data_IF_363593779971
#
_entry.id   IF_363593779971
#
_cell.length_a   1.000
_cell.length_b   1.000
_cell.length_c   1.000
_cell.angle_alpha   90.00
_cell.angle_beta   90.00
_cell.angle_gamma   90.00
#
_symmetry.space_group_name_H-M   'P 1'
#
loop_
_entity.id
_entity.type
_entity.pdbx_description
1 polymer ?
#
# COMPACT_ATOMS: atom_id res chain seq x y z
N UNK A 1 -11.47 -7.69 -24.53
CA UNK A 1 -10.23 -8.67 -24.57
C UNK A 1 -8.69 -8.41 -23.75
N UNK A 2 -8.41 -6.54 -23.75
CA UNK A 2 -7.13 -6.60 -23.66
C UNK A 2 -7.08 -5.99 -21.66
N UNK A 3 -7.69 -5.99 -21.34
CA UNK A 3 -8.06 -5.74 -19.50
C UNK A 3 -7.64 -7.39 -18.89
N UNK A 4 -8.13 -8.63 -19.52
CA UNK A 4 -7.88 -9.91 -18.85
C UNK A 4 -6.59 -10.35 -19.00
N UNK A 5 -5.62 -9.67 -20.45
CA UNK A 5 -4.54 -9.92 -20.17
C UNK A 5 -3.58 -9.01 -19.52
N UNK A 6 -3.96 -8.25 -18.86
CA UNK A 6 -3.11 -7.54 -18.38
C UNK A 6 -2.78 -8.07 -16.71
N UNK A 7 -4.26 -8.12 -16.30
CA UNK A 7 -4.43 -8.97 -14.82
C UNK A 7 -3.62 -10.74 -14.99
N UNK A 8 -3.95 -11.27 -16.13
CA UNK A 8 -3.04 -11.94 -16.16
C UNK A 8 -1.50 -12.24 -15.98
N UNK A 9 -0.81 -11.24 -16.91
CA UNK A 9 0.57 -10.69 -16.61
C UNK A 9 0.82 -9.97 -15.26
N UNK A 10 0.06 -8.91 -14.44
CA UNK A 10 0.52 -8.95 -13.16
C UNK A 10 0.47 -10.00 -12.23
N UNK A 11 -0.30 -10.83 -12.22
CA UNK A 11 -0.76 -12.09 -11.26
C UNK A 11 0.46 -12.60 -11.65
N UNK A 12 1.30 -12.77 -12.99
CA UNK A 12 2.29 -13.70 -12.82
C UNK A 12 3.73 -12.92 -12.43
N UNK A 13 3.62 -11.91 -12.37
CA UNK A 13 4.82 -10.70 -12.38
C UNK A 13 4.58 -10.88 -10.51
N UNK A 14 3.70 -10.59 -10.19
CA UNK A 14 3.14 -10.67 -8.25
C UNK A 14 4.12 -12.98 -7.55
N UNK A 15 3.55 -13.60 -8.67
CA UNK A 15 3.64 -14.69 -8.31
C UNK A 15 5.23 -14.82 -8.36
N UNK A 16 6.03 -14.62 -9.75
CA UNK A 16 7.53 -14.46 -9.99
C UNK A 16 8.29 -13.49 -9.04
N UNK A 17 7.92 -12.72 -8.37
CA UNK A 17 8.23 -11.44 -7.46
C UNK A 17 8.21 -12.32 -6.35
N UNK A 18 6.91 -12.67 -5.90
CA UNK A 18 7.12 -13.50 -4.15
C UNK A 18 7.76 -14.62 -4.75
N UNK A 19 8.40 -15.18 -6.20
CA UNK A 19 9.03 -16.68 -6.32
C UNK A 19 10.08 -16.95 -6.10
N UNK A 20 10.57 -15.48 -6.71
CA UNK A 20 12.11 -15.29 -6.26
C UNK A 20 12.53 -14.51 -4.95
N UNK A 21 11.71 -13.92 -4.06
CA UNK A 21 12.21 -13.56 -2.74
C UNK A 21 12.07 -15.11 -1.72
N UNK A 22 11.36 -16.28 -1.90
CA UNK A 22 10.64 -17.46 -1.69
C UNK A 22 12.28 -17.86 -0.58
N UNK A 23 13.14 -17.67 -0.78
CA UNK A 23 14.63 -18.34 0.28
C UNK A 23 14.97 -17.33 1.50
N UNK A 24 14.64 -16.20 1.49
CA UNK A 24 15.79 -15.10 2.42
C UNK A 24 15.10 -14.65 3.70
N UNK A 25 14.13 -14.36 3.52
CA UNK A 25 13.33 -13.49 4.27
C UNK A 25 13.05 -14.19 5.32
N UNK A 26 13.22 -13.93 6.91
CA UNK A 26 13.18 -14.41 8.46
C UNK A 26 11.93 -13.46 9.02
N UNK A 27 11.43 -12.55 8.19
CA UNK A 27 10.45 -11.21 8.83
C UNK A 27 8.98 -12.00 8.38
N UNK A 28 7.90 -11.04 9.23
CA UNK A 28 7.02 -10.97 8.90
C UNK A 28 6.30 -10.11 7.92
N UNK A 29 5.53 -10.11 7.63
CA UNK A 29 4.97 -9.43 6.35
C UNK A 29 3.38 -8.94 5.68
N UNK A 30 2.97 -7.65 5.54
CA UNK A 30 1.50 -7.79 5.25
C UNK A 30 0.80 -8.39 4.26
N UNK A 31 0.01 -9.63 4.83
CA UNK A 31 -0.84 -10.67 4.22
C UNK A 31 -1.13 -9.50 2.70
N UNK A 32 -1.29 -9.67 1.53
CA UNK A 32 -0.92 -9.22 0.22
C UNK A 32 -2.08 -9.58 -0.59
N UNK A 33 -3.57 -10.54 -0.05
CA UNK A 33 -4.43 -11.23 -1.22
C UNK A 33 -5.38 -11.05 -0.24
N UNK A 34 -7.01 -11.00 -1.14
CA UNK A 34 -7.92 -11.36 -0.56
C UNK A 34 -8.80 -12.19 -0.96
N UNK A 35 -9.41 -13.15 -0.18
CA UNK A 35 -10.15 -14.57 -0.59
C UNK A 35 -11.32 -14.19 -1.21
N UNK A 36 -11.58 -15.21 -2.33
CA UNK A 36 -12.88 -14.51 -2.86
C UNK A 36 -13.89 -15.76 -2.58
N UNK A 37 -13.16 -16.76 -2.06
CA UNK A 37 -13.87 -17.67 -1.12
C UNK A 37 -14.62 -17.37 -0.69
N UNK A 38 -16.22 -17.18 -0.32
CA UNK A 38 -16.90 -16.67 1.00
C UNK A 38 -16.85 -17.21 2.59
N UNK A 39 -15.85 -17.76 2.77
CA UNK A 39 -15.21 -18.20 4.30
C UNK A 39 -14.57 -16.95 4.91
N UNK A 40 -14.51 -17.33 6.07
CA UNK A 40 -14.13 -16.27 6.99
C UNK A 40 -12.73 -16.57 7.93
N UNK A 41 -11.58 -15.83 7.47
CA UNK A 41 -10.50 -16.09 7.66
C UNK A 41 -9.93 -15.18 8.51
N UNK A 42 -10.86 -14.25 9.05
CA UNK A 42 -10.44 -12.36 9.60
C UNK A 42 -9.65 -13.48 10.77
N UNK A 43 -10.24 -14.27 11.34
CA UNK A 43 -8.91 -14.61 12.68
C UNK A 43 -7.84 -14.80 12.19
N UNK A 44 -7.11 -14.84 10.87
CA UNK A 44 -5.91 -14.95 10.51
C UNK A 44 -5.51 -13.47 9.20
N UNK A 45 -5.53 -13.02 10.04
CA UNK A 45 -5.68 -11.41 8.73
C UNK A 45 -5.84 -11.62 7.37
N UNK A 46 -6.66 -12.30 7.15
CA UNK A 46 -7.19 -12.74 5.95
C UNK A 46 -8.57 -12.36 5.29
N UNK A 47 -8.86 -11.30 4.99
CA UNK A 47 -10.25 -11.15 4.57
C UNK A 47 -10.46 -11.38 3.21
N UNK A 48 -12.04 -11.41 3.20
CA UNK A 48 -12.79 -11.76 1.16
C UNK A 48 -12.89 -10.54 0.84
N UNK A 49 -12.95 -9.05 1.37
CA UNK A 49 -12.86 -7.92 0.09
C UNK A 49 -11.89 -6.77 1.18
N UNK A 50 -11.26 -5.52 0.30
CA UNK A 50 -10.73 -4.70 0.86
C UNK A 50 -12.00 -3.47 0.65
N UNK A 51 -11.37 -2.81 2.04
CA UNK A 51 -12.25 -1.75 1.98
C UNK A 51 -11.99 -0.81 3.31
N UNK A 52 -12.48 0.74 3.78
CA UNK A 52 -11.88 0.77 4.87
C UNK A 52 -11.45 0.60 6.37
N UNK A 53 -12.56 -0.58 6.64
CA UNK A 53 -12.14 -1.22 7.78
C UNK A 53 -11.64 -2.41 7.91
N UNK A 54 -11.42 -3.19 6.87
CA UNK A 54 -10.50 -4.25 6.55
C UNK A 54 -9.15 -4.07 6.28
N UNK A 55 -8.93 -2.74 5.87
CA UNK A 55 -7.78 -1.55 5.48
C UNK A 55 -7.15 -1.76 7.10
N UNK A 56 -8.22 -0.91 7.84
CA UNK A 56 -7.70 -0.29 9.36
C UNK A 56 -7.28 -1.71 10.20
N UNK A 57 -7.96 -2.40 10.26
CA UNK A 57 -7.82 -4.00 10.43
C UNK A 57 -6.06 -4.66 10.35
N UNK A 58 -6.18 -4.50 9.12
CA UNK A 58 -5.13 -4.97 8.57
C UNK A 58 -3.19 -4.13 8.38
N UNK A 59 -3.93 -2.46 9.00
CA UNK A 59 -2.74 -2.20 9.42
C UNK A 59 -2.59 -1.59 10.85
N UNK A 60 -3.39 -1.64 11.92
CA UNK A 60 -3.73 -1.49 13.04
C UNK A 60 -2.60 -2.05 13.87
N UNK A 61 -2.38 -3.16 13.54
CA UNK A 61 -1.42 -4.30 14.36
C UNK A 61 -0.54 -5.53 13.41
N UNK A 62 0.88 -5.46 13.78
CA UNK A 62 1.39 -6.37 13.18
C UNK A 62 1.07 -7.99 13.42
N UNK A 63 1.36 -8.67 12.12
CA UNK A 63 0.61 -10.15 11.56
C UNK A 63 0.97 -11.09 13.05
N UNK A 64 2.34 -10.66 13.56
CA UNK A 64 2.27 -11.64 14.60
C UNK A 64 1.44 -10.83 15.97
N UNK A 65 1.93 -9.47 16.51
CA UNK A 65 0.83 -9.07 17.54
C UNK A 65 -0.52 -9.64 17.50
N UNK A 66 -1.20 -9.20 15.83
CA UNK A 66 -2.64 -9.69 15.72
C UNK A 66 -3.02 -11.27 16.31
N UNK A 67 -1.85 -12.03 15.76
CA UNK A 67 -2.01 -13.56 16.17
C UNK A 67 -2.09 -13.65 17.40
N UNK A 68 -1.57 -12.70 18.55
CA UNK A 68 -1.51 -13.12 19.92
C UNK A 68 -2.49 -12.77 20.30
N UNK A 69 -3.10 -11.45 19.89
CA UNK A 69 -4.37 -10.98 20.25
C UNK A 69 -5.48 -12.19 19.61
N UNK A 70 -5.49 -12.58 18.66
CA UNK A 70 -6.40 -13.79 18.59
C UNK A 70 -5.95 -15.22 19.27
N UNK A 71 -4.88 -15.58 19.63
CA UNK A 71 -4.61 -16.53 21.03
C UNK A 71 -5.20 -16.04 22.42
N UNK A 72 -5.47 -15.03 22.47
CA UNK A 72 -5.91 -14.49 24.07
C UNK A 72 -4.85 -14.29 24.63
N UNK A 73 -3.91 -13.86 23.93
CA UNK A 73 -2.76 -12.87 25.27
C UNK A 73 -3.51 -12.09 25.90
N UNK A 74 -3.45 -11.61 27.44
CA UNK A 74 -4.04 -10.39 27.80
C UNK A 74 -3.20 -9.03 27.45
N UNK A 75 -4.48 -7.99 27.81
CA UNK A 75 -4.40 -6.63 26.89
C UNK A 75 -2.70 -6.37 27.35
N UNK A 76 -2.09 -6.24 28.91
CA UNK A 76 -1.07 -5.76 29.19
C UNK A 76 0.11 -6.35 28.55
N UNK A 77 -0.14 -7.44 28.26
CA UNK A 77 1.12 -7.82 27.54
C UNK A 77 1.18 -7.66 25.78
N UNK A 78 -0.36 -7.58 25.78
CA UNK A 78 -0.14 -6.88 23.65
C UNK A 78 0.52 -5.51 23.98
N UNK A 79 0.41 -4.73 24.90
CA UNK A 79 0.84 -3.17 24.99
C UNK A 79 1.91 -3.28 24.96
N UNK A 80 2.61 -3.87 25.79
CA UNK A 80 4.29 -4.44 26.05
C UNK A 80 4.97 -5.06 24.82
N UNK A 81 3.77 -5.65 24.24
CA UNK A 81 4.86 -6.64 22.87
C UNK A 81 4.53 -5.50 21.24
N UNK A 82 3.65 -4.54 21.83
CA UNK A 82 3.77 -3.13 20.73
C UNK A 82 4.87 -2.25 21.29
N UNK A 83 4.87 -1.72 22.40
CA UNK A 83 5.94 -1.16 22.57
C UNK A 83 7.57 -1.66 21.74
N UNK A 84 7.71 -3.39 21.54
CA UNK A 84 8.97 -3.84 21.18
C UNK A 84 9.26 -3.66 19.79
N UNK A 85 7.88 -4.06 19.13
CA UNK A 85 7.52 -4.05 17.66
C UNK A 85 6.75 -3.20 17.28
N UNK A 86 7.18 -1.92 16.72
CA UNK A 86 6.87 -0.83 16.13
C UNK A 86 6.81 -0.69 14.85
N UNK A 87 7.35 -1.80 14.23
CA UNK A 87 6.92 -2.01 12.90
C UNK A 87 6.39 -3.21 12.47
N UNK A 88 6.17 -3.49 10.93
CA UNK A 88 5.13 -4.59 10.36
C UNK A 88 6.10 -5.45 10.36
N UNK A 89 7.40 -5.15 9.70
CA UNK A 89 9.03 -6.11 8.91
C UNK A 89 9.42 -6.33 10.29
N UNK A 90 9.68 -7.50 11.31
CA UNK A 90 10.59 -7.20 12.39
C UNK A 90 11.32 -8.85 12.22
N UNK A 91 12.87 -8.68 12.70
CA UNK A 91 13.29 -9.84 12.19
C UNK A 91 13.30 -10.76 13.78
N UNK A 92 12.89 -12.14 13.21
CA UNK A 92 12.87 -13.16 13.79
C UNK A 92 13.05 -13.00 15.81
N UNK A 93 14.51 -12.67 16.20
CA UNK A 93 15.17 -12.25 16.63
C UNK A 93 14.41 -11.23 18.15
N UNK A 94 13.59 -10.81 17.86
CA UNK A 94 12.54 -9.86 18.35
C UNK A 94 11.64 -10.88 19.17
N UNK A 95 11.12 -11.69 18.73
CA UNK A 95 10.18 -13.00 18.86
C UNK A 95 10.79 -13.19 20.07
N UNK A 96 12.35 -13.73 20.44
CA UNK A 96 13.19 -14.45 21.50
C UNK A 96 13.41 -12.98 22.89
N UNK A 97 13.13 -12.26 22.54
CA UNK A 97 13.22 -11.15 23.47
C UNK A 97 11.81 -10.33 24.22
N UNK A 98 10.50 -11.06 23.05
CA UNK A 98 9.41 -10.98 23.52
C UNK A 98 9.25 -12.37 24.56
N UNK A 99 9.95 -13.25 24.26
CA UNK A 99 9.28 -14.56 24.87
C UNK A 99 9.50 -14.71 26.14
N UNK A 100 10.98 -13.94 26.46
CA UNK A 100 11.53 -13.95 27.45
C UNK A 100 11.58 -13.04 27.80
N UNK A 101 10.95 -11.95 27.93
CA UNK A 101 10.52 -10.57 28.69
C UNK A 101 8.88 -10.96 28.85
N UNK A 102 7.77 -11.49 28.21
CA UNK A 102 6.27 -11.93 28.40
C UNK A 102 6.44 -13.10 28.98
N UNK A 103 6.97 -14.41 29.32
CA UNK A 103 7.19 -15.28 29.50
C UNK A 103 5.99 -16.69 29.01
N UNK A 104 5.81 -16.39 27.48
CA UNK A 104 5.16 -17.00 26.59
C UNK A 104 6.18 -17.62 25.79
N UNK A 105 5.40 -18.94 25.38
CA UNK A 105 6.56 -20.00 24.37
C UNK A 105 5.84 -19.60 23.48
N UNK A 106 6.89 -19.22 22.26
CA UNK A 106 6.29 -19.14 21.05
C UNK A 106 7.09 -20.41 20.08
N UNK A 107 5.60 -20.97 19.78
CA UNK A 107 6.44 -22.10 18.71
C UNK A 107 5.58 -22.23 17.19
N UNK A 108 7.08 -21.47 16.31
CA UNK A 108 6.65 -20.91 15.10
C UNK A 108 7.27 -22.15 13.86
N UNK A 109 5.89 -23.09 12.97
CA UNK A 109 6.02 -23.83 12.09
C UNK A 109 6.51 -22.65 10.89
N UNK A 110 7.78 -22.68 9.84
CA UNK A 110 7.88 -22.02 8.93
C UNK A 110 7.48 -23.04 7.51
N UNK A 111 6.49 -22.90 7.28
CA UNK A 111 6.13 -23.81 6.18
C UNK A 111 6.83 -23.46 4.81
N UNK A 112 7.15 -24.65 4.39
CA UNK A 112 7.97 -24.83 3.13
C UNK A 112 6.84 -25.80 2.12
N UNK A 113 6.72 -25.59 0.50
CA UNK A 113 6.26 -26.24 0.03
C UNK A 113 7.35 -27.09 -0.63
N UNK A 114 8.61 -26.94 -1.20
CA UNK A 114 9.24 -27.44 -1.60
C UNK A 114 10.17 -28.35 -0.76
N UNK A 115 10.38 -27.93 0.43
CA UNK A 115 10.99 -28.96 1.72
C UNK A 115 10.54 -29.43 3.35
N UNK A 116 11.12 -29.39 4.04
CA UNK A 116 10.77 -29.32 4.99
C UNK A 116 10.35 -28.37 5.86
N UNK A 117 9.36 -28.63 6.44
CA UNK A 117 8.85 -27.64 7.50
C UNK A 117 10.22 -27.47 8.35
N UNK A 118 10.41 -25.87 8.59
CA UNK A 118 11.46 -25.63 10.09
C UNK A 118 10.69 -25.52 11.14
N UNK A 119 10.61 -25.81 12.28
CA UNK A 119 10.27 -25.45 13.52
C UNK A 119 11.37 -24.48 14.20
N UNK A 120 10.66 -23.19 15.02
CA UNK A 120 11.36 -22.59 15.63
C UNK A 120 10.05 -22.36 17.09
N UNK A 121 11.49 -22.88 18.47
CA UNK A 121 11.04 -22.48 19.55
C UNK A 121 11.66 -21.44 20.31
N UNK A 122 10.94 -20.32 20.71
CA UNK A 122 11.43 -19.36 21.55
C UNK A 122 10.64 -19.77 23.12
N UNK A 123 11.53 -20.10 23.72
CA UNK A 123 11.40 -20.35 25.18
C UNK A 123 11.20 -19.11 26.35
N UNK A 124 10.63 -18.63 27.19
CA UNK A 124 11.28 -17.70 28.24
C UNK A 124 12.18 -18.63 29.04
N UNK A 125 12.53 -17.40 30.17
CA UNK A 125 13.53 -17.85 31.22
C UNK A 125 13.08 -18.45 31.81
N UNK A 126 11.80 -18.42 31.88
CA UNK A 126 11.02 -19.59 33.38
C UNK A 126 9.70 -19.86 32.91
N UNK A 127 9.19 -20.92 33.61
CA UNK A 127 7.99 -21.84 33.08
C UNK A 127 7.19 -20.88 32.50
N UNK A 128 6.59 -21.75 30.91
CA UNK A 128 5.76 -20.72 30.04
C UNK A 128 4.33 -20.45 30.63
N UNK A 129 3.91 -18.87 31.12
CA UNK A 129 2.60 -18.97 31.27
C UNK A 129 1.36 -19.82 30.30
N UNK A 130 1.95 -19.52 29.05
CA UNK A 130 1.33 -19.96 27.69
C UNK A 130 2.46 -20.62 26.45
N UNK A 131 1.44 -21.38 25.49
CA UNK A 131 2.70 -21.63 24.33
C UNK A 131 1.77 -20.87 23.40
N UNK A 132 1.89 -19.84 22.33
CA UNK A 132 1.15 -19.64 21.22
C UNK A 132 1.99 -20.35 19.77
N UNK A 133 1.17 -21.26 19.19
CA UNK A 133 1.50 -22.08 18.00
C UNK A 133 0.74 -20.97 16.84
N UNK A 134 2.24 -20.89 15.96
CA UNK A 134 2.39 -20.05 15.14
C UNK A 134 2.33 -20.86 13.55
N UNK A 135 1.96 -20.15 12.51
CA UNK A 135 2.53 -20.51 11.16
C UNK A 135 2.80 -19.48 10.66
N UNK A 136 4.07 -19.10 10.28
CA UNK A 136 4.27 -18.84 9.09
C UNK A 136 4.68 -18.93 7.38
N UNK A 137 3.84 -18.62 7.11
CA UNK A 137 3.42 -18.91 5.69
C UNK A 137 2.95 -17.15 4.46
N UNK A 138 4.15 -17.81 3.29
CA UNK A 138 4.13 -16.70 2.63
C UNK A 138 4.34 -15.14 3.02
N UNK A 139 5.77 -15.40 4.39
CA UNK A 139 6.01 -14.17 4.85
C UNK A 139 5.17 -13.68 6.27
N UNK A 140 3.94 -14.24 6.15
CA UNK A 140 3.03 -13.92 7.04
C UNK A 140 2.49 -14.68 8.13
N UNK A 141 2.75 -14.15 9.56
CA UNK A 141 2.97 -14.85 10.86
C UNK A 141 0.94 -15.11 10.96
N UNK A 142 0.84 -16.37 11.34
CA UNK A 142 -0.91 -16.60 11.60
C UNK A 142 -0.66 -17.48 12.68
N UNK A 143 -1.99 -18.02 13.34
CA UNK A 143 -2.18 -18.98 14.52
C UNK A 143 -2.03 -19.99 13.32
N UNK A 144 -1.78 -21.23 14.29
CA UNK A 144 -1.53 -22.51 13.34
C UNK A 144 -2.81 -23.76 13.83
N UNK A 145 -3.58 -23.38 13.67
CA UNK A 145 -4.73 -23.71 13.84
C UNK A 145 -5.29 -24.91 12.97
N UNK A 146 -6.48 -25.55 12.96
CA UNK A 146 -6.89 -26.40 12.26
C UNK A 146 -8.53 -26.06 12.41
N UNK A 147 -9.45 -25.94 10.99
CA UNK A 147 -10.46 -25.44 10.42
C UNK A 147 -11.45 -26.57 10.10
N UNK A 148 -12.47 -26.68 10.24
CA UNK A 148 -13.82 -27.13 9.95
C UNK A 148 -14.46 -26.97 8.90
N UNK A 149 -13.12 -27.54 7.87
CA UNK A 149 -13.30 -27.16 6.15
C UNK A 149 -12.91 -28.03 5.54
N UNK A 150 -13.06 -28.69 4.55
CA UNK A 150 -12.64 -30.28 3.86
C UNK A 150 -12.36 -29.65 2.74
N UNK A 151 -11.42 -30.61 2.03
CA UNK A 151 -10.60 -30.00 0.89
C UNK A 151 -11.54 -30.61 0.05
N UNK A 152 -12.59 -31.37 -0.27
CA UNK A 152 -13.26 -30.87 -1.32
C UNK A 152 -14.51 -29.97 -1.50
N UNK A 153 -14.89 -29.53 -0.47
CA UNK A 153 -15.27 -28.57 -0.61
C UNK A 153 -14.87 -26.86 -1.17
N UNK A 154 -13.65 -27.00 -1.01
CA UNK A 154 -12.62 -25.84 -1.20
C UNK A 154 -13.00 -26.37 -3.08
N UNK A 155 -12.55 -27.62 -3.15
CA UNK A 155 -12.42 -27.80 -5.06
C UNK A 155 -13.44 -27.63 -5.70
N UNK A 156 -14.52 -27.72 -4.67
CA UNK A 156 -15.73 -27.90 -5.98
C UNK A 156 -17.09 -26.98 -5.09
N UNK A 157 -16.58 -26.24 -4.65
CA UNK A 157 -17.38 -25.05 -4.53
C UNK A 157 -18.44 -25.11 -5.10
N UNK A 158 -18.68 -24.56 -6.14
CA UNK A 158 -19.55 -24.03 -6.81
C UNK A 158 -20.66 -25.73 -7.07
N UNK A 159 -19.97 -26.67 -7.84
CA UNK A 159 -20.82 -27.58 -7.59
C UNK A 159 -22.12 -27.93 -6.21
N UNK A 160 -20.99 -27.88 -5.22
CA UNK A 160 -21.72 -28.36 -3.64
C UNK A 160 -22.60 -26.74 -3.79
N UNK A 161 -22.69 -25.50 -3.88
CA UNK A 161 -23.45 -24.51 -3.89
C UNK A 161 -24.82 -24.87 -4.60
N UNK A 162 -24.29 -25.37 -5.80
CA UNK A 162 -25.48 -25.68 -7.13
C UNK A 162 -26.52 -26.74 -6.10
N UNK A 163 -25.69 -27.95 -5.85
CA UNK A 163 -26.71 -28.95 -5.40
C UNK A 163 -27.39 -29.17 -4.09
N UNK A 164 -26.39 -28.10 -2.95
CA UNK A 164 -26.42 -27.92 -1.69
C UNK A 164 -27.41 -26.53 -1.34
N UNK A 165 -27.82 -25.96 -2.07
CA UNK A 165 -28.68 -24.76 -1.91
C UNK A 165 -29.07 -24.06 -0.39
N UNK A 166 -29.71 -25.06 0.00
CA UNK A 166 -30.89 -25.16 1.64
C UNK A 166 -29.65 -25.00 2.17
N UNK A 167 -28.21 -25.67 2.57
CA UNK A 167 -27.67 -25.98 3.50
C UNK A 167 -26.76 -24.27 3.75
N UNK A 168 -26.78 -23.69 5.14
CA UNK A 168 -26.00 -23.02 5.41
C UNK A 168 -24.73 -23.46 5.02
N UNK A 169 -23.68 -22.26 4.51
CA UNK A 169 -22.19 -22.52 4.42
C UNK A 169 -21.26 -23.13 5.53
N UNK A 170 -21.74 -23.00 6.50
CA UNK A 170 -20.64 -23.90 7.51
C UNK A 170 -21.12 -25.99 7.55
N UNK A 171 -22.11 -25.89 6.99
CA UNK A 171 -22.79 -27.29 6.88
C UNK A 171 -22.06 -27.44 5.65
N UNK A 172 -22.34 -26.73 4.57
CA UNK A 172 -21.13 -27.09 2.82
C UNK A 172 -19.45 -27.29 3.26
N UNK A 173 -18.75 -26.17 4.14
CA UNK A 173 -17.79 -26.28 4.25
C UNK A 173 -17.14 -27.93 4.64
N UNK A 174 -18.13 -28.71 5.45
CA UNK A 174 -17.92 -30.10 5.83
C UNK A 174 -18.39 -31.32 4.61
N UNK A 175 -18.52 -30.81 3.47
CA UNK A 175 -18.20 -31.76 2.53
C UNK A 175 -17.54 -32.50 2.43
N UNK A 176 -17.30 -33.54 2.76
CA UNK A 176 -16.18 -34.51 2.14
C UNK A 176 -16.16 -35.89 0.94
N UNK A 177 -17.24 -36.04 0.79
CA UNK A 177 -17.22 -36.65 -0.62
C UNK A 177 -18.67 -36.46 -1.20
N UNK A 178 -18.53 -36.84 -2.31
CA UNK A 178 -19.01 -37.08 -3.37
C UNK A 178 -20.03 -38.38 -4.01
N UNK A 179 -20.96 -38.21 -4.09
CA UNK A 179 -22.01 -39.42 -4.81
C UNK A 179 -22.51 -39.16 -5.53
N UNK A 180 -22.68 -39.95 -6.53
CA UNK A 180 -23.67 -39.71 -7.51
C UNK A 180 -24.96 -38.39 -7.97
N UNK A 181 -25.88 -38.62 -6.82
CA UNK A 181 -27.02 -37.75 -6.06
C UNK A 181 -26.97 -37.11 -5.14
N UNK A 182 -25.53 -37.08 -4.16
CA UNK A 182 -25.75 -36.16 -2.61
C UNK A 182 -24.24 -36.10 -2.62
N UNK A 183 -24.14 -35.17 -1.64
CA UNK A 183 -23.04 -35.02 -1.04
C UNK A 183 -23.33 -35.44 0.55
N UNK A 184 -21.55 -36.14 0.91
CA UNK A 184 -21.84 -36.87 2.35
C UNK A 184 -20.85 -35.54 3.06
N UNK A 185 -21.37 -35.50 4.72
CA UNK A 185 -20.70 -34.60 5.24
C UNK A 185 -20.03 -35.27 6.27
N UNK A 186 -18.83 -34.82 6.98
CA UNK A 186 -18.35 -35.06 8.23
C UNK A 186 -18.18 -34.09 9.33
N UNK A 187 -18.84 -34.08 9.74
CA UNK A 187 -19.04 -33.11 11.06
C UNK A 187 -17.42 -33.13 12.13
N UNK A 188 -16.79 -34.16 11.83
CA UNK A 188 -15.53 -34.38 12.84
C UNK A 188 -13.94 -34.05 12.03
N UNK A 189 -14.24 -33.37 10.27
CA UNK A 189 -13.57 -33.38 9.70
C UNK A 189 -12.47 -32.16 10.04
N UNK A 190 -11.26 -31.64 10.38
CA UNK A 190 -10.63 -30.67 10.43
C UNK A 190 -9.46 -30.80 9.48
N UNK A 191 -9.47 -29.30 8.87
CA UNK A 191 -8.25 -29.59 7.86
C UNK A 191 -6.91 -28.32 8.33
N UNK A 192 -5.46 -28.79 8.30
CA UNK A 192 -4.69 -27.56 8.87
C UNK A 192 -4.63 -26.30 8.26
N UNK A 193 -4.74 -24.87 8.59
CA UNK A 193 -4.98 -23.86 8.03
C UNK A 193 -4.00 -23.70 6.71
N UNK A 194 -2.73 -24.39 6.66
CA UNK A 194 -1.53 -24.44 5.87
C UNK A 194 -2.46 -24.89 4.64
N UNK A 195 -2.75 -26.01 4.83
CA UNK A 195 -3.61 -27.12 3.63
C UNK A 195 -4.91 -26.21 3.04
N UNK A 196 -5.46 -25.61 3.84
CA UNK A 196 -6.90 -24.93 3.32
C UNK A 196 -5.87 -23.76 2.32
N UNK A 197 -5.13 -23.03 2.94
CA UNK A 197 -4.27 -22.16 2.20
C UNK A 197 -3.61 -22.36 0.96
N UNK A 198 -3.46 -23.50 0.69
CA UNK A 198 -2.78 -23.88 -0.09
C UNK A 198 -3.72 -24.33 -1.39
N UNK A 199 -5.04 -24.85 -0.53
CA UNK A 199 -6.32 -25.22 -1.62
C UNK A 199 -6.86 -23.69 -2.55
N UNK A 200 -6.96 -22.79 -1.30
CA UNK A 200 -7.22 -22.04 -2.05
C UNK A 200 -6.58 -21.33 -2.97
N UNK A 201 -4.76 -20.93 -2.93
CA UNK A 201 -4.05 -20.91 -3.86
C UNK A 201 -4.38 -21.83 -5.49
N UNK A 202 -4.32 -23.25 -5.21
CA UNK A 202 -4.47 -23.94 -5.87
C UNK A 202 -5.41 -23.87 -7.27
N UNK A 203 -6.74 -23.60 -6.55
CA UNK A 203 -8.20 -23.10 -6.75
C UNK A 203 -7.99 -21.89 -7.42
N UNK A 204 -7.22 -20.52 -7.11
CA UNK A 204 -7.37 -19.28 -7.54
C UNK A 204 -8.09 -18.30 -6.95
N UNK A 205 -8.47 -18.43 -5.91
CA UNK A 205 -9.45 -17.89 -5.15
C UNK A 205 -8.79 -16.90 -4.08
N UNK A 206 -7.46 -16.38 -4.37
CA UNK A 206 -7.00 -15.73 -3.74
C UNK A 206 -6.72 -14.42 -4.94
N UNK A 207 -6.77 -13.40 -4.74
CA UNK A 207 -6.47 -12.25 -5.68
C UNK A 207 -5.51 -11.23 -4.99
N UNK A 208 -4.93 -10.33 -5.96
CA UNK A 208 -3.56 -10.01 -5.05
C UNK A 208 -4.36 -8.28 -4.70
N UNK A 209 -3.96 -7.84 -3.34
CA UNK A 209 -3.99 -6.36 -3.62
C UNK A 209 -3.23 -5.62 -3.50
N UNK A 210 -3.21 -4.36 -4.64
CA UNK A 210 -2.24 -3.69 -5.19
C UNK A 210 -1.95 -2.54 -4.09
N UNK A 211 -1.19 -2.50 -3.99
CA UNK A 211 -0.34 -1.59 -3.11
C UNK A 211 -0.80 -0.10 -2.84
N UNK A 212 -1.02 0.54 -4.45
CA UNK A 212 -1.95 1.55 -4.50
C UNK A 212 -3.14 1.45 -4.28
N UNK A 213 -3.89 0.16 -4.40
CA UNK A 213 -5.33 0.28 -3.57
C UNK A 213 -5.29 0.54 -2.09
N UNK A 214 -4.14 -0.22 -1.43
CA UNK A 214 -4.25 -0.06 -0.25
C UNK A 214 -3.75 1.61 0.26
N UNK A 215 -2.93 1.93 -0.19
CA UNK A 215 -2.52 3.23 0.18
C UNK A 215 -3.75 4.38 -0.05
N UNK A 216 -4.90 3.78 -1.33
CA UNK A 216 -5.88 4.47 -1.41
C UNK A 216 -6.83 5.27 0.14
N UNK A 217 -6.59 3.88 1.11
CA UNK A 217 -7.22 3.72 2.81
C UNK A 217 -6.69 4.35 3.34
N UNK A 218 -5.61 5.00 3.23
CA UNK A 218 -4.83 5.60 3.81
C UNK A 218 -4.21 7.07 3.54
N UNK A 219 -4.19 8.27 4.49
CA UNK A 219 -3.93 9.69 4.13
C UNK A 219 -2.06 9.34 4.03
N UNK A 220 -1.65 8.81 4.42
CA UNK A 220 0.11 8.32 5.24
C UNK A 220 0.27 7.06 4.51
N UNK A 221 1.17 7.04 3.57
CA UNK A 221 1.65 5.68 3.47
C UNK A 221 2.17 5.00 4.59
N UNK A 222 3.10 5.53 5.75
CA UNK A 222 3.43 5.28 7.12
C UNK A 222 2.94 6.13 7.99
N UNK A 223 1.76 6.72 8.16
CA UNK A 223 0.97 7.02 9.71
C UNK A 223 0.86 4.83 10.00
N UNK A 224 2.12 4.30 10.26
CA UNK A 224 2.58 2.89 10.76
C UNK A 224 2.42 3.59 12.19
N UNK A 225 0.98 4.44 12.87
CA UNK A 225 1.03 4.63 14.43
C UNK A 225 0.33 3.41 14.50
N UNK A 226 0.68 2.18 14.51
CA UNK A 226 0.20 0.93 15.25
C UNK A 226 -0.34 1.96 16.86
N UNK A 227 -1.40 1.03 17.76
CA UNK A 227 -2.14 1.47 18.61
C UNK A 227 -1.47 2.30 19.72
N UNK A 228 -1.57 3.72 19.82
CA UNK A 228 -1.30 4.73 20.62
C UNK A 228 -0.58 4.22 22.29
N UNK A 229 0.73 4.35 22.81
CA UNK A 229 0.84 3.90 24.07
C UNK A 229 -0.33 4.58 24.94
N UNK A 230 -0.74 3.52 25.65
CA UNK A 230 -2.04 4.40 26.14
C UNK A 230 -1.50 4.76 27.96
N UNK A 231 -0.12 4.63 27.88
CA UNK A 231 0.51 4.54 29.17
C UNK A 231 1.76 5.37 29.40
N UNK A 232 2.15 6.38 29.97
CA UNK A 232 3.64 6.47 29.50
C UNK A 232 4.35 6.16 30.75
N UNK A 233 3.92 5.30 31.96
CA UNK A 233 4.67 5.19 33.36
C UNK A 233 5.82 3.92 32.89
N UNK A 234 6.53 3.81 33.46
CA UNK A 234 7.89 3.21 33.17
C UNK A 234 7.81 1.66 33.85
N UNK A 235 8.12 0.53 33.33
CA UNK A 235 8.06 -0.53 33.49
C UNK A 235 9.42 -0.53 33.92
N UNK A 236 10.01 -0.96 35.73
CA UNK A 236 11.38 -1.14 35.45
C UNK A 236 11.84 -2.15 35.56
N UNK A 237 11.06 -3.45 34.85
CA UNK A 237 11.72 -4.91 34.85
C UNK A 237 11.72 -4.92 33.18
N UNK A 238 11.77 -3.86 32.25
CA UNK A 238 11.97 -4.02 31.20
C UNK A 238 12.70 -2.58 30.91
N UNK A 239 12.48 -1.63 30.80
CA UNK A 239 12.76 -0.44 30.36
C UNK A 239 14.51 -0.01 31.07
N UNK A 240 14.83 -0.76 31.94
CA UNK A 240 16.29 -0.49 32.74
C UNK A 240 17.38 -0.84 32.40
N UNK A 241 17.39 -0.93 30.91
CA UNK A 241 18.87 -2.13 30.22
C UNK A 241 19.62 -1.10 29.64
N UNK A 242 20.72 -1.34 30.46
CA UNK A 242 22.41 -0.70 29.85
C UNK A 242 22.32 -0.77 28.61
N UNK A 243 22.37 0.20 27.95
CA UNK A 243 22.53 0.31 26.42
C UNK A 243 23.96 -0.60 25.80
N UNK A 244 23.80 -1.04 25.11
CA UNK A 244 24.99 -1.38 24.39
C UNK A 244 25.92 -0.39 23.62
N UNK A 245 27.65 -0.59 23.58
CA UNK A 245 28.02 0.37 23.38
C UNK A 245 27.68 0.33 21.50
N UNK A 246 28.28 1.55 20.97
CA UNK A 246 27.12 2.00 19.70
C UNK A 246 28.73 1.28 18.77
N UNK A 247 28.65 0.24 17.59
CA UNK A 247 29.51 0.24 16.91
C UNK A 247 29.11 0.74 15.39
N UNK A 248 30.52 1.40 15.02
CA UNK A 248 30.37 2.30 13.70
C UNK A 248 30.29 1.44 12.06
N UNK A 249 30.42 -0.20 12.11
CA UNK A 249 30.54 -1.03 11.43
C UNK A 249 29.69 -1.10 9.94
N UNK A 250 28.66 -0.22 9.95
CA UNK A 250 27.47 -1.10 9.07
C UNK A 250 26.92 0.10 8.60
N UNK A 251 27.36 1.21 8.00
CA UNK A 251 26.67 1.80 6.79
C UNK A 251 27.50 1.96 5.83
N UNK A 252 26.47 0.81 4.61
CA UNK A 252 26.51 1.32 3.41
C UNK A 252 25.79 2.66 3.22
N UNK A 253 26.18 3.45 2.70
CA UNK A 253 25.52 4.39 2.06
C UNK A 253 24.89 4.18 0.94
N UNK A 254 23.58 3.72 1.03
CA UNK A 254 22.22 3.35 0.24
C UNK A 254 22.02 4.50 -0.44
N UNK A 255 22.78 5.67 -1.09
CA UNK A 255 22.02 6.63 -2.06
C UNK A 255 21.27 6.26 -3.24
N UNK A 256 20.53 6.70 -3.79
CA UNK A 256 19.71 6.54 -4.85
C UNK A 256 20.95 6.84 -6.33
N UNK A 257 20.87 5.75 -6.84
CA UNK A 257 22.11 5.92 -8.04
C UNK A 257 20.86 6.76 -9.34
N UNK A 258 21.15 8.22 -9.16
CA UNK A 258 20.03 9.54 -10.20
C UNK A 258 21.04 9.34 -10.98
N UNK A 259 20.43 9.49 -12.45
CA UNK A 259 21.02 9.68 -13.86
C UNK A 259 20.23 10.84 -14.76
N UNK A 260 18.75 10.75 -14.24
CA UNK A 260 18.20 12.06 -14.74
C UNK A 260 17.24 12.79 -14.02
N UNK A 261 16.91 14.41 -13.71
CA UNK A 261 16.42 15.09 -13.03
C UNK A 261 15.47 15.60 -13.90
N UNK A 262 13.77 15.52 -13.32
CA UNK A 262 12.93 15.84 -13.77
C UNK A 262 12.47 17.28 -12.28
N UNK A 263 11.58 18.33 -13.16
CA UNK A 263 10.39 18.71 -12.25
C UNK A 263 9.18 18.50 -13.14
N UNK A 264 8.25 18.53 -12.08
CA UNK A 264 6.64 18.34 -12.69
C UNK A 264 5.98 18.53 -11.43
N UNK A 265 4.64 18.87 -12.37
CA UNK A 265 3.44 19.42 -11.59
C UNK A 265 1.99 18.97 -11.93
N UNK A 266 1.36 18.29 -11.24
CA UNK A 266 0.05 17.68 -11.64
C UNK A 266 -1.03 18.53 -11.83
N UNK A 267 -1.88 19.29 -12.91
CA UNK A 267 -3.84 19.44 -12.91
C UNK A 267 -4.34 18.05 -12.66
N UNK A 268 -5.36 18.92 -11.52
CA UNK A 268 -6.17 17.87 -11.42
C UNK A 268 -7.87 18.37 -11.02
N UNK A 269 -8.93 17.90 -11.28
CA UNK A 269 -10.00 18.31 -10.75
C UNK A 269 -11.08 18.53 -9.65
N UNK A 270 -11.56 19.45 -9.39
CA UNK A 270 -11.98 19.35 -7.84
C UNK A 270 -13.29 19.27 -7.76
N UNK A 271 -13.88 18.60 -8.61
CA UNK A 271 -15.68 18.80 -8.82
C UNK A 271 -16.11 17.47 -8.05
N UNK A 272 -15.33 17.04 -7.46
CA UNK A 272 -16.25 15.84 -6.35
C UNK A 272 -15.06 15.39 -5.19
N UNK A 273 -15.51 14.37 -4.38
CA UNK A 273 -14.63 14.01 -2.80
C UNK A 273 -13.63 13.35 -3.74
N UNK A 274 -13.19 13.04 -4.94
CA UNK A 274 -11.88 12.41 -5.32
C UNK A 274 -11.47 13.53 -6.25
N UNK A 275 -10.05 14.03 -6.33
CA UNK A 275 -9.37 14.43 -7.37
C UNK A 275 -8.56 13.67 -8.44
N UNK A 276 -9.19 14.23 -9.65
CA UNK A 276 -8.54 12.92 -10.54
C UNK A 276 -7.77 14.38 -11.65
N UNK A 277 -6.37 13.74 -11.53
CA UNK A 277 -5.07 14.17 -12.15
C UNK A 277 -5.75 13.74 -13.83
N UNK A 278 -5.66 15.01 -14.65
CA UNK A 278 -5.96 15.61 -15.87
C UNK A 278 -5.10 16.06 -16.76
N UNK A 279 -4.11 16.51 -16.24
CA UNK A 279 -2.75 17.02 -16.70
C UNK A 279 -1.67 16.48 -15.71
N UNK A 280 -0.24 16.73 -16.38
CA UNK A 280 1.10 16.41 -16.23
C UNK A 280 2.26 17.40 -16.93
N UNK A 281 2.48 18.19 -16.48
CA UNK A 281 3.73 19.08 -16.88
C UNK A 281 4.83 18.73 -16.30
N UNK A 282 6.44 18.53 -17.29
CA UNK A 282 7.19 17.95 -16.87
C UNK A 282 8.28 18.71 -17.64
N UNK A 283 9.35 18.87 -17.09
CA UNK A 283 10.41 19.39 -17.66
C UNK A 283 12.09 18.52 -17.22
N UNK A 284 13.00 17.92 -18.20
CA UNK A 284 14.53 17.80 -17.67
C UNK A 284 15.20 18.83 -17.17
N UNK A 285 16.30 18.85 -16.06
CA UNK A 285 17.03 20.10 -15.52
C UNK A 285 17.84 20.83 -16.39
N UNK A 286 18.35 19.89 -17.70
CA UNK A 286 19.25 20.51 -18.64
C UNK A 286 18.29 20.90 -20.00
N UNK A 287 16.89 20.69 -20.00
CA UNK A 287 15.65 21.43 -21.24
C UNK A 287 15.24 22.53 -20.86
N UNK A 288 15.34 23.51 -21.95
CA UNK A 288 14.24 24.20 -21.83
C UNK A 288 12.92 24.43 -22.33
N UNK A 289 12.93 22.94 -22.88
CA UNK A 289 11.18 22.75 -23.23
C UNK A 289 10.56 21.96 -22.02
N UNK A 290 9.29 22.01 -21.90
CA UNK A 290 8.37 21.18 -20.95
C UNK A 290 7.84 20.52 -21.88
N UNK A 291 7.40 19.12 -21.73
CA UNK A 291 6.53 18.35 -22.22
C UNK A 291 5.06 18.18 -21.49
N UNK A 292 4.05 18.22 -21.72
CA UNK A 292 2.56 18.12 -21.29
C UNK A 292 2.08 17.15 -21.51
N UNK A 293 1.13 15.93 -20.70
CA UNK A 293 0.51 15.00 -21.23
C UNK A 293 -1.08 15.09 -20.45
N UNK A 294 -1.73 15.36 -21.30
CA UNK A 294 -3.53 15.68 -21.25
C UNK A 294 -4.14 14.36 -21.00
N UNK A 295 -5.23 14.10 -20.30
CA UNK A 295 -6.31 12.88 -20.86
C UNK A 295 -6.04 11.86 -18.96
N UNK A 296 -6.98 11.09 -18.75
CA UNK A 296 -7.36 10.45 -17.45
C UNK A 296 -6.12 9.57 -17.24
N UNK A 297 -5.26 9.25 -18.06
CA UNK A 297 -4.33 8.18 -18.13
C UNK A 297 -2.81 8.99 -17.86
N UNK A 298 -2.69 10.23 -17.57
CA UNK A 298 -1.45 11.59 -17.75
C UNK A 298 -0.83 10.47 -17.08
N UNK A 299 -0.90 10.10 -15.30
CA UNK A 299 -0.15 9.60 -14.19
C UNK A 299 0.96 8.01 -14.85
N UNK A 300 -0.10 7.56 -15.97
CA UNK A 300 0.52 6.08 -16.17
C UNK A 300 1.34 6.30 -17.56
N UNK A 301 1.20 7.52 -18.49
CA UNK A 301 2.14 8.17 -19.72
C UNK A 301 3.17 8.46 -18.96
N UNK A 302 2.83 9.31 -18.08
CA UNK A 302 4.31 9.80 -17.42
C UNK A 302 5.53 8.94 -16.81
N UNK A 303 4.62 8.24 -16.22
CA UNK A 303 5.66 6.80 -15.95
C UNK A 303 6.39 6.25 -16.93
N UNK A 304 5.72 6.28 -18.40
CA UNK A 304 5.97 5.20 -19.54
C UNK A 304 7.22 6.26 -20.07
N UNK A 305 7.25 7.63 -19.90
CA UNK A 305 7.94 8.67 -20.56
C UNK A 305 9.49 8.81 -19.69
N UNK A 306 9.48 8.35 -18.24
CA UNK A 306 10.85 8.68 -17.61
C UNK A 306 11.67 7.42 -18.18
N UNK A 307 12.61 7.47 -17.95
CA UNK A 307 13.93 7.06 -18.22
C UNK A 307 14.05 6.16 -16.63
N UNK A 308 14.85 5.15 -16.87
CA UNK A 308 15.61 4.17 -15.19
C UNK A 308 16.31 5.24 -14.77
N UNK A 309 16.14 5.18 -13.33
CA UNK A 309 16.88 6.03 -12.64
C UNK A 309 16.62 7.44 -12.38
N UNK A 310 15.19 7.79 -13.09
CA UNK A 310 15.21 9.08 -12.46
C UNK A 310 14.59 9.70 -11.31
N UNK A 311 14.86 11.21 -11.11
CA UNK A 311 14.50 11.67 -9.69
C UNK A 311 13.97 12.96 -10.58
N UNK A 312 12.57 12.65 -9.47
CA UNK A 312 11.32 13.61 -10.14
C UNK A 312 11.35 14.44 -8.97
N UNK A 313 11.41 15.87 -9.35
CA UNK A 313 10.76 16.70 -7.64
C UNK A 313 9.36 17.38 -8.17
N UNK A 314 8.63 17.18 -7.05
CA UNK A 314 7.48 17.60 -7.25
C UNK A 314 7.46 18.93 -5.67
N UNK A 315 6.34 19.86 -6.03
CA UNK A 315 6.67 20.70 -5.17
C UNK A 315 5.58 20.67 -4.28
N UNK A 316 5.76 20.22 -3.24
CA UNK A 316 4.57 19.70 -2.27
C UNK A 316 3.87 18.03 -2.67
N UNK A 317 5.21 16.98 -2.67
CA UNK A 317 5.01 15.62 -3.23
C UNK A 317 3.50 15.04 -2.72
N UNK A 318 3.43 15.45 -1.38
CA UNK A 318 2.33 14.40 -0.41
C UNK A 318 1.16 14.90 -1.31
N UNK A 319 0.59 15.56 -1.97
CA UNK A 319 -0.43 15.70 -3.19
C UNK A 319 -0.11 14.95 -4.31
N UNK A 320 0.41 15.06 -5.49
CA UNK A 320 1.05 14.57 -6.89
C UNK A 320 1.49 12.86 -6.45
N UNK A 321 2.15 12.45 -5.42
CA UNK A 321 2.55 11.15 -5.22
C UNK A 321 1.33 10.07 -5.34
N UNK A 322 0.12 10.69 -4.76
CA UNK A 322 -1.22 9.79 -4.62
C UNK A 322 -1.63 9.71 -5.89
N UNK A 323 -1.48 10.17 -6.88
CA UNK A 323 -1.55 9.59 -8.45
C UNK A 323 -0.70 8.53 -8.90
N UNK A 324 0.61 8.73 -8.84
CA UNK A 324 1.58 7.61 -8.96
C UNK A 324 1.45 6.48 -8.11
N UNK A 325 1.22 6.70 -7.19
CA UNK A 325 1.00 5.69 -6.27
C UNK A 325 0.12 4.64 -6.76
N UNK A 326 -0.61 4.80 -7.43
CA UNK A 326 -1.95 3.56 -7.65
C UNK A 326 -1.09 2.52 -8.77
N UNK A 327 0.54 3.27 -9.30
CA UNK A 327 0.78 3.15 -10.57
C UNK A 327 1.96 1.86 -10.36
N UNK A 328 2.60 2.11 -9.18
CA UNK A 328 3.86 1.90 -8.71
C UNK A 328 3.61 0.24 -8.62
N UNK A 329 4.97 -0.48 -9.13
CA UNK A 329 5.09 -1.82 -9.21
C UNK A 329 5.28 -2.69 -7.44
N UNK A 330 5.78 -1.98 -6.67
CA UNK A 330 6.72 -1.86 -5.75
C UNK A 330 7.46 -0.95 -4.91
N UNK A 331 6.97 -0.22 -3.95
CA UNK A 331 7.68 0.83 -2.95
C UNK A 331 9.12 0.26 -2.65
N UNK A 332 10.11 1.17 -2.63
CA UNK A 332 11.69 0.31 -2.65
C UNK A 332 11.96 1.13 -1.58
N UNK A 333 13.07 0.86 -0.85
CA UNK A 333 13.66 1.75 0.21
C UNK A 333 12.16 2.02 1.42
N UNK A 334 13.19 3.15 2.16
CA UNK A 334 12.16 3.68 3.21
C UNK A 334 11.83 4.82 2.98
N UNK A 335 10.45 5.12 2.57
CA UNK A 335 10.09 6.35 2.10
C UNK A 335 10.51 7.48 3.10
N UNK A 336 10.53 8.41 3.19
CA UNK A 336 10.89 9.47 4.22
C UNK A 336 9.73 10.62 4.12
N UNK A 337 9.02 10.38 5.32
CA UNK A 337 7.95 11.17 5.80
C UNK A 337 8.21 11.92 7.00
N UNK A 338 7.52 12.80 7.21
CA UNK A 338 7.81 13.96 8.27
C UNK A 338 6.67 14.50 8.62
N UNK A 339 5.72 14.30 9.95
CA UNK A 339 4.11 14.62 9.64
C UNK A 339 3.41 14.15 8.96
N UNK A 340 2.55 15.07 8.52
CA UNK A 340 1.44 14.76 7.32
C UNK A 340 2.25 15.16 5.87
N UNK A 341 3.97 15.50 6.20
CA UNK A 341 4.80 15.90 4.70
C UNK A 341 5.43 14.75 4.34
N UNK A 342 5.12 13.84 3.06
CA UNK A 342 6.15 13.13 2.15
C UNK A 342 7.29 13.51 1.60
N UNK A 343 8.63 13.24 2.18
CA UNK A 343 9.34 14.14 1.60
C UNK A 343 10.14 12.95 0.21
N UNK A 344 10.07 12.20 0.27
CA UNK A 344 10.64 11.28 -0.71
C UNK A 344 9.95 9.81 -0.86
N UNK A 345 10.13 9.33 -1.87
CA UNK A 345 9.02 8.07 -2.55
C UNK A 345 10.45 7.28 -3.09
N UNK A 346 10.70 6.06 -2.97
CA UNK A 346 11.20 5.90 -4.15
C UNK A 346 10.37 4.49 -4.54
N UNK A 347 10.28 4.13 -6.15
CA UNK A 347 9.08 2.67 -6.64
C UNK A 347 9.74 2.18 -7.62
N UNK A 348 9.28 1.34 -7.97
CA UNK A 348 9.60 0.56 -9.29
C UNK A 348 8.27 0.61 -10.04
N UNK A 349 8.81 0.50 -11.26
CA UNK A 349 7.31 0.99 -12.65
C UNK A 349 7.76 0.30 -13.68
N UNK A 350 7.86 -1.10 -14.48
CA UNK A 350 7.68 -1.68 -15.80
C UNK A 350 9.61 -1.82 -15.49
N UNK A 351 9.70 -2.31 -14.81
CA UNK A 351 11.54 -2.47 -14.34
C UNK A 351 12.31 -1.20 -13.54
N UNK A 352 11.96 0.01 -14.08
CA UNK A 352 12.06 1.40 -14.09
C UNK A 352 12.30 1.17 -12.48
N UNK A 353 13.31 2.16 -12.16
CA UNK A 353 13.75 2.78 -10.49
C UNK A 353 13.65 3.78 -10.51
N UNK A 354 12.22 4.38 -10.00
CA UNK A 354 12.41 5.70 -9.85
C UNK A 354 12.53 6.69 -8.64
N UNK A 355 12.52 7.63 -8.23
CA UNK A 355 12.68 8.45 -7.08
C UNK A 355 12.01 9.75 -7.08
N UNK A 356 11.22 10.12 -6.19
CA UNK A 356 10.10 11.44 -6.53
C UNK A 356 10.75 11.97 -4.97
N UNK A 357 10.37 13.06 -4.87
CA UNK A 357 11.28 13.92 -3.87
C UNK A 357 10.61 15.03 -3.46
N UNK A 358 9.85 15.73 -2.80
CA UNK A 358 9.71 17.18 -2.52
C UNK A 358 10.76 18.16 -2.45
N UNK A 359 10.29 19.37 -3.37
CA UNK A 359 10.94 20.59 -3.38
C UNK A 359 10.12 21.29 -2.29
N UNK A 360 9.33 21.15 -1.56
CA UNK A 360 8.81 22.15 -0.78
C UNK A 360 9.59 21.93 0.69
N UNK A 361 10.17 20.54 0.67
CA UNK A 361 11.00 20.22 2.13
C UNK A 361 12.44 21.23 1.77
N UNK A 362 12.61 21.73 0.64
CA UNK A 362 13.99 22.02 0.90
C UNK A 362 13.61 23.49 0.78
N UNK A 363 12.62 24.06 0.15
CA UNK A 363 12.45 25.49 -0.53
C UNK A 363 11.00 25.90 -0.06
N UNK A 364 10.90 25.44 1.48
CA UNK A 364 9.69 25.81 2.28
C UNK A 364 8.39 27.14 2.17
N UNK A 365 8.51 27.73 0.80
CA UNK A 365 7.87 28.49 0.52
C UNK A 365 6.96 28.33 -1.03
N UNK A 366 5.65 28.79 -0.85
CA UNK A 366 5.26 28.76 -2.24
C UNK A 366 5.42 29.27 -3.00
N UNK A 367 5.05 28.70 -4.81
CA UNK A 367 5.56 28.90 -5.85
C UNK A 367 5.28 30.40 -5.91
N UNK A 368 4.42 30.80 -6.00
CA UNK A 368 3.82 32.00 -5.82
C UNK A 368 4.62 33.26 -5.62
N UNK A 369 5.71 32.99 -4.75
CA UNK A 369 6.98 33.99 -4.04
C UNK A 369 8.04 33.63 -4.61
N UNK A 370 8.47 32.61 -5.86
CA UNK A 370 9.35 32.15 -6.33
C UNK A 370 10.15 33.36 -6.80
N UNK A 371 9.57 34.07 -7.95
CA UNK A 371 9.88 35.20 -8.73
C UNK A 371 10.07 36.19 -8.09
N UNK A 372 9.66 36.64 -7.02
CA UNK A 372 10.22 37.42 -5.81
C UNK A 372 11.99 37.07 -5.28
N UNK A 373 11.33 35.89 -4.73
CA UNK A 373 12.86 35.35 -4.06
C UNK A 373 13.61 35.19 -4.81
N UNK A 374 13.67 34.69 -5.95
CA UNK A 374 15.09 34.15 -6.95
C UNK A 374 15.29 35.07 -7.84
N UNK A 375 14.44 36.14 -7.51
CA UNK A 375 14.64 37.46 -8.99
C UNK A 375 13.96 37.02 -10.05
N UNK A 376 13.26 35.96 -10.82
CA UNK A 376 12.96 35.56 -11.85
C UNK A 376 12.03 36.12 -12.73
N UNK A 377 12.48 36.23 -14.09
CA UNK A 377 12.05 36.85 -15.10
C UNK A 377 10.63 35.52 -15.43
N UNK A 378 10.37 35.21 -14.83
CA UNK A 378 9.29 34.13 -14.80
C UNK A 378 7.88 35.45 -15.27
N UNK A 379 6.97 34.82 -15.71
CA UNK A 379 5.17 35.20 -15.39
C UNK A 379 4.56 35.39 -14.23
N UNK A 380 3.30 36.23 -14.32
CA UNK A 380 2.92 35.87 -12.96
C UNK A 380 2.43 34.46 -13.03
N UNK A 381 2.20 33.60 -11.85
CA UNK A 381 1.80 32.57 -11.27
C UNK A 381 -0.15 32.97 -11.35
N UNK A 382 -0.48 32.39 -12.15
CA UNK A 382 -1.87 32.50 -12.58
C UNK A 382 -2.50 32.48 -11.79
N UNK A 383 -4.26 33.42 -12.48
CA UNK A 383 -5.20 33.46 -12.04
C UNK A 383 -6.44 32.91 -12.42
N UNK A 384 -6.06 31.27 -13.14
CA UNK A 384 -6.69 30.67 -13.45
C UNK A 384 -8.17 30.14 -12.53
N UNK A 385 -8.88 30.27 -12.64
CA UNK A 385 -10.26 29.46 -11.75
C UNK A 385 -10.33 27.90 -11.72
N UNK A 386 -9.35 27.62 -10.52
CA UNK A 386 -9.35 26.28 -10.32
C UNK A 386 -10.51 25.22 -10.34
N UNK A 387 -11.64 26.16 -9.75
CA UNK A 387 -12.91 25.72 -9.29
C UNK A 387 -13.81 25.10 -10.93
N UNK A 388 -13.17 25.86 -11.62
CA UNK A 388 -13.71 25.84 -13.39
C UNK A 388 -13.42 24.60 -14.25
N UNK A 389 -12.78 24.27 -13.92
CA UNK A 389 -11.63 22.89 -14.13
C UNK A 389 -12.74 21.46 -13.74
N UNK A 390 -13.62 21.06 -14.63
CA UNK A 390 -14.48 19.95 -14.35
C UNK A 390 -13.91 18.57 -15.42
N UNK A 391 -14.55 17.70 -14.85
CA UNK A 391 -13.83 16.30 -15.66
C UNK A 391 -14.50 16.38 -17.32
N UNK A 392 -15.51 16.82 -17.50
CA UNK A 392 -16.39 17.36 -18.52
C UNK A 392 -15.46 18.01 -19.66
N UNK A 393 -14.94 19.34 -19.33
CA UNK A 393 -14.46 20.29 -19.89
C UNK A 393 -13.35 19.86 -20.40
N UNK A 394 -12.12 19.22 -19.39
CA UNK A 394 -10.63 18.67 -19.89
C UNK A 394 -10.45 17.99 -20.65
N UNK A 395 -11.86 16.85 -20.69
CA UNK A 395 -11.69 15.75 -21.86
C UNK A 395 -12.30 15.78 -23.10
N UNK A 396 -13.28 16.96 -23.06
CA UNK A 396 -14.09 17.24 -24.38
C UNK A 396 -13.24 18.46 -25.60
N UNK A 397 -13.47 19.63 -25.15
CA UNK A 397 -12.64 20.92 -25.47
C UNK A 397 -11.49 21.22 -25.54
N UNK A 398 -10.75 21.55 -23.73
CA UNK A 398 -9.70 22.13 -23.24
C UNK A 398 -10.41 23.39 -23.79
N UNK A 399 -11.30 23.92 -24.59
CA UNK A 399 -11.41 25.82 -24.66
C UNK A 399 -12.58 25.78 -23.15
N UNK A 400 -11.80 26.92 -22.75
CA UNK A 400 -12.70 27.63 -21.62
C UNK A 400 -13.95 28.71 -22.20
N UNK A 401 -15.09 29.13 -21.71
CA UNK A 401 -15.97 30.36 -21.87
C UNK A 401 -15.72 31.08 -20.56
N UNK A 402 -15.38 32.37 -21.23
CA UNK A 402 -14.54 33.52 -20.25
C UNK A 402 -15.89 33.84 -19.59
N UNK A 403 -16.63 33.74 -20.08
CA UNK A 403 -17.73 34.95 -18.70
C UNK A 403 -18.38 33.54 -17.86
N UNK A 404 -18.34 32.48 -18.05
CA UNK A 404 -18.43 31.39 -17.03
C UNK A 404 -17.01 31.46 -15.83
N UNK A 405 -15.89 31.40 -16.39
CA UNK A 405 -14.43 31.37 -15.93
C UNK A 405 -14.70 32.49 -14.80
N UNK A 406 -15.19 33.59 -15.41
CA UNK A 406 -15.24 35.08 -14.25
C UNK A 406 -16.19 34.78 -13.09
N UNK A 407 -16.60 33.94 -13.41
CA UNK A 407 -17.67 33.42 -11.83
C UNK A 407 -17.18 32.98 -10.92
N UNK A 408 -15.67 32.02 -11.63
CA UNK A 408 -14.82 30.98 -9.97
C UNK A 408 -14.02 32.02 -9.83
N UNK A 409 -13.38 33.20 -10.65
CA UNK A 409 -12.36 33.76 -10.58
C UNK A 409 -12.42 34.91 -9.35
N UNK A 410 -11.24 35.07 -8.31
CA UNK A 410 -11.40 36.14 -7.71
C UNK A 410 -11.32 37.46 -7.84
N UNK A 411 -9.93 38.01 -8.20
CA UNK A 411 -9.62 39.17 -9.50
C UNK A 411 -9.82 38.87 -10.70
N UNK A 412 -11.16 39.44 -11.45
CA UNK A 412 -11.52 39.36 -12.52
C UNK A 412 -10.30 40.23 -13.25
N UNK A 413 -9.55 41.02 -13.21
CA UNK A 413 -8.87 42.36 -13.81
C UNK A 413 -8.05 41.36 -14.06
N UNK A 414 -6.93 40.30 -13.01
CA UNK A 414 -5.93 39.70 -13.54
C UNK A 414 -6.10 38.80 -14.26
N UNK A 415 -7.15 38.17 -14.20
CA UNK A 415 -7.56 37.37 -15.21
C UNK A 415 -7.59 37.56 -16.78
N UNK A 416 -8.10 38.39 -16.60
CA UNK A 416 -8.49 39.45 -18.07
C UNK A 416 -7.26 39.62 -18.86
N UNK A 417 -5.91 40.34 -17.98
CA UNK A 417 -5.02 40.63 -17.93
C UNK A 417 -3.63 39.19 -18.90
N UNK A 418 -4.57 38.36 -18.00
CA UNK A 418 -3.02 37.19 -18.08
C UNK A 418 -4.15 36.61 -19.44
N UNK A 419 -5.03 36.24 -19.80
CA UNK A 419 -5.76 35.85 -20.95
C UNK A 419 -5.13 36.94 -21.95
N UNK A 420 -5.58 37.75 -21.98
CA UNK A 420 -4.34 39.25 -22.99
C UNK A 420 -2.88 38.60 -23.61
N UNK A 421 -2.06 38.59 -22.16
CA UNK A 421 -0.35 38.60 -22.02
C UNK A 421 0.02 36.91 -22.19
N UNK A 422 -0.72 35.87 -22.35
CA UNK A 422 -0.32 34.83 -22.35
C UNK A 422 -0.61 34.13 -24.09
N UNK A 423 0.67 34.24 -25.05
CA UNK A 423 0.49 33.81 -25.93
C UNK A 423 -0.01 32.54 -26.19
N UNK A 424 -1.68 32.70 -27.62
CA UNK A 424 -2.03 32.00 -28.02
C UNK A 424 -3.20 31.50 -27.09
N UNK A 425 -3.21 31.98 -25.73
CA UNK A 425 -4.52 31.55 -24.78
C UNK A 425 -5.68 31.82 -24.99
N UNK A 426 -5.88 33.37 -25.51
CA UNK A 426 -6.95 34.17 -26.12
C UNK A 426 -7.84 33.28 -27.38
N UNK A 427 -8.71 32.33 -27.49
CA UNK A 427 -9.03 32.05 -28.87
C UNK A 427 -9.90 33.01 -29.81
N UNK A 428 -10.70 33.54 -29.02
CA UNK A 428 -11.65 34.49 -29.38
C UNK A 428 -12.38 35.05 -28.37
N UNK A 429 -13.25 36.38 -28.65
CA UNK A 429 -13.91 37.56 -27.93
C UNK A 429 -14.56 36.40 -26.34
N UNK A 430 -15.12 34.73 -26.82
CA UNK A 430 -16.00 34.30 -25.30
C UNK A 430 -15.11 33.32 -25.00
N UNK A 431 -13.75 32.96 -26.11
CA UNK A 431 -13.30 31.37 -25.53
C UNK A 431 -11.87 31.74 -25.52
N UNK A 432 -11.18 30.97 -24.15
CA UNK A 432 -9.45 31.02 -23.87
C UNK A 432 -9.09 29.47 -24.11
N UNK A 433 -8.32 29.35 -24.97
CA UNK A 433 -7.18 27.94 -24.34
C UNK A 433 -7.20 27.42 -22.69
N UNK A 434 -7.67 26.14 -23.00
CA UNK A 434 -7.06 25.77 -21.11
C UNK A 434 -5.60 25.05 -21.64
N UNK A 435 -5.05 24.84 -22.49
CA UNK A 435 -3.84 24.02 -22.23
C UNK A 435 -2.56 24.78 -22.08
#
# INVERSE_FOLDING_TARGET
MRAAGQEKIALKIIKQNHSKKRNRSRNGQLWTWTCKLPINLERYQIFNELNAETAKKMMKDSCFIYACIQAGVDEATINHMREIIRVKDFPMSKIKVIAKETGIRFHVIKYNEKYSNHSYTYEPDEEPKMTVELLLMYDHYMLNEKLPISSMFIKNYEDVCKLCKDWTLEKKMLVNRRYETRYAINSKLVTPLAKVIELLFANNYFEPIRTGELCTYFTTMYNENLEEMIDLTYNERYCARMKKDWSSETKKDMKFPREYVFFADFEASTDGNIHKAYNICFMEDDDDGYTSIWGSDCASKFLEALPDKSLVYFHNLSYDVTFLMSQLEEITGTPIIKGSQTMQIQGKYKGKLLCFKDSYAIISTKLERFPEMFHLTSGEKEVFPYNYYTKELVNTTKVGNIDDAMNHVKDIEAFNENIEKIEDCKIDDEHFDME
#
